data_IF_494285623454
#
_entry.id   IF_494285623454
#
_cell.length_a   1.000
_cell.length_b   1.000
_cell.length_c   1.000
_cell.angle_alpha   90.00
_cell.angle_beta   90.00
_cell.angle_gamma   90.00
#
_symmetry.space_group_name_H-M   'P 1'
#
loop_
_entity.id
_entity.type
_entity.pdbx_description
1 polymer ?
#
# COMPACT_ATOMS: atom_id res chain seq x y z
N UNK A 1 20.80 11.71 15.05
CA UNK A 1 19.76 11.09 14.84
C UNK A 1 18.52 10.80 15.24
N UNK A 2 17.92 10.75 14.65
CA UNK A 2 16.08 10.94 15.32
C UNK A 2 15.83 10.42 16.27
N UNK A 3 14.48 10.84 17.26
CA UNK A 3 14.33 10.12 18.18
C UNK A 3 13.43 8.96 17.59
N UNK A 4 13.84 7.46 18.35
CA UNK A 4 13.17 6.56 17.33
C UNK A 4 11.54 6.56 18.53
N UNK A 5 11.08 6.36 17.41
CA UNK A 5 9.30 6.47 17.76
C UNK A 5 8.64 5.16 17.94
N UNK A 6 8.42 4.41 18.78
CA UNK A 6 7.47 3.35 19.35
C UNK A 6 6.47 3.16 18.87
N UNK A 7 5.41 2.38 17.92
CA UNK A 7 4.09 2.96 18.55
C UNK A 7 3.67 1.02 18.77
N UNK A 8 2.40 0.95 19.53
CA UNK A 8 2.07 -0.21 19.35
C UNK A 8 0.82 -0.56 18.34
N UNK A 9 1.07 -2.23 18.30
CA UNK A 9 0.29 -2.54 17.83
C UNK A 9 -1.90 -1.98 17.29
N UNK A 10 -2.24 -1.50 18.62
CA UNK A 10 -3.13 -0.53 18.89
C UNK A 10 -3.33 0.82 18.40
N UNK A 11 -1.81 1.49 18.11
CA UNK A 11 -2.37 2.74 17.33
C UNK A 11 -2.02 2.52 16.00
N UNK A 12 -1.10 1.54 15.63
CA UNK A 12 -1.20 1.08 14.34
C UNK A 12 -2.50 0.97 13.44
N UNK A 13 -3.19 0.39 14.23
CA UNK A 13 -4.46 -0.46 13.49
C UNK A 13 -5.67 1.27 13.83
N UNK A 14 -5.61 2.20 14.99
CA UNK A 14 -6.09 2.77 15.01
C UNK A 14 -5.64 4.11 14.08
N UNK A 15 -4.46 4.77 13.95
CA UNK A 15 -4.09 5.50 12.85
C UNK A 15 -4.12 4.80 11.10
N UNK A 16 -4.56 3.70 10.70
CA UNK A 16 -4.56 3.04 9.88
C UNK A 16 -6.57 3.08 9.55
N UNK A 17 -7.19 3.66 10.59
CA UNK A 17 -8.25 4.02 10.49
C UNK A 17 -8.73 5.13 10.47
N UNK A 18 -8.04 6.06 10.95
CA UNK A 18 -7.83 7.60 10.78
C UNK A 18 -7.17 7.96 9.61
N UNK A 19 -6.25 7.02 8.07
CA UNK A 19 -6.17 6.98 6.86
C UNK A 19 -7.58 6.82 6.59
N UNK A 20 -7.81 5.45 6.48
CA UNK A 20 -9.34 4.98 5.92
C UNK A 20 -10.30 6.04 6.26
N UNK A 21 -11.00 6.99 7.41
CA UNK A 21 -11.75 7.92 7.25
C UNK A 21 -10.78 9.12 6.62
N UNK A 22 -9.79 9.39 6.40
CA UNK A 22 -9.55 10.58 5.19
C UNK A 22 -9.78 10.21 3.97
N UNK A 23 -9.65 9.21 3.76
CA UNK A 23 -10.10 8.65 2.06
C UNK A 23 -10.93 8.71 2.07
N UNK A 24 -12.13 7.89 2.48
CA UNK A 24 -13.76 8.17 2.70
C UNK A 24 -14.18 9.67 2.58
N UNK A 25 -13.78 10.38 3.44
CA UNK A 25 -14.36 11.85 3.09
C UNK A 25 -13.86 12.47 2.14
N UNK A 26 -12.40 12.03 1.35
CA UNK A 26 -11.93 12.97 -0.20
C UNK A 26 -12.90 12.12 -0.97
N UNK A 27 -13.80 11.39 -0.62
CA UNK A 27 -14.70 10.80 -2.04
C UNK A 27 -14.05 10.08 -2.80
N UNK A 28 -12.70 9.80 -2.79
CA UNK A 28 -12.19 8.81 -3.37
C UNK A 28 -12.85 7.44 -3.14
N UNK A 29 -12.94 6.65 -4.03
CA UNK A 29 -13.63 5.34 -4.49
C UNK A 29 -12.58 4.18 -5.29
N UNK A 30 -11.82 3.88 -4.55
CA UNK A 30 -10.91 3.13 -5.21
C UNK A 30 -11.42 1.58 -5.67
N UNK A 31 -10.93 0.81 -6.45
CA UNK A 31 -11.80 -0.73 -7.15
C UNK A 31 -11.13 -1.22 -6.59
N UNK A 32 -9.23 -1.26 -6.40
CA UNK A 32 -8.53 -1.26 -6.14
C UNK A 32 -7.57 -0.76 -4.77
N UNK A 33 -7.32 -1.91 -3.69
CA UNK A 33 -6.00 -1.52 -2.81
C UNK A 33 -5.13 -2.47 -3.27
N UNK A 34 -3.59 -1.77 -3.15
CA UNK A 34 -2.11 -2.20 -3.60
C UNK A 34 -1.65 -2.43 -1.48
N UNK A 35 -2.09 -3.23 -0.62
CA UNK A 35 -1.15 -2.99 0.23
C UNK A 35 0.77 -3.87 0.27
N UNK A 36 1.62 -2.77 0.08
CA UNK A 36 3.02 -2.56 -0.47
C UNK A 36 3.48 -4.04 1.10
N UNK A 37 3.57 -4.96 0.60
CA UNK A 37 3.76 -6.26 1.69
C UNK A 37 5.70 -5.91 1.90
N UNK A 38 5.89 -5.66 3.36
CA UNK A 38 5.21 -6.65 4.50
C UNK A 38 4.44 -5.32 5.78
N UNK A 39 4.76 -4.30 4.96
CA UNK A 39 4.11 -3.45 6.19
C UNK A 39 2.74 -2.62 5.55
N UNK A 40 2.82 -2.56 4.72
CA UNK A 40 1.32 -1.89 4.39
C UNK A 40 -0.16 -2.57 3.91
N UNK A 41 0.05 -4.07 4.52
CA UNK A 41 -0.98 -5.15 4.60
C UNK A 41 -1.77 -4.86 5.57
N UNK A 42 -1.48 -4.55 6.72
CA UNK A 42 -2.27 -4.27 7.49
C UNK A 42 -3.01 -3.25 7.88
N UNK A 43 -2.10 -1.77 6.91
CA UNK A 43 -3.10 -0.76 7.08
C UNK A 43 -3.86 -1.23 5.79
N UNK A 44 -3.65 -2.01 4.42
CA UNK A 44 -4.27 -2.15 3.53
C UNK A 44 -6.19 -2.45 4.04
N UNK A 45 -5.61 -3.36 5.15
CA UNK A 45 -6.71 -4.49 5.46
C UNK A 45 -7.65 -3.82 6.51
N UNK A 46 -7.02 -2.65 7.45
CA UNK A 46 -8.12 -1.76 8.09
C UNK A 46 -8.87 -0.91 7.03
N UNK A 47 -8.09 -0.44 6.33
CA UNK A 47 -8.88 0.37 5.19
C UNK A 47 -10.05 0.17 4.21
N UNK A 48 -9.46 -1.48 4.03
CA UNK A 48 -10.84 -1.85 3.24
C UNK A 48 -11.58 -2.34 4.32
N UNK A 49 -11.74 -2.87 5.83
CA UNK A 49 -12.60 -3.28 6.26
C UNK A 49 -13.31 -1.53 6.15
N UNK A 50 -12.79 -0.41 6.49
CA UNK A 50 -13.60 0.41 6.53
C UNK A 50 -14.44 1.03 5.91
N UNK A 51 -13.77 0.69 4.38
CA UNK A 51 -14.53 1.40 3.05
C UNK A 51 -15.92 0.41 2.84
N UNK A 52 -15.36 -0.98 3.20
CA UNK A 52 -16.94 -2.05 2.82
C UNK A 52 -17.58 -1.88 4.21
N UNK A 53 -17.94 -0.87 5.06
CA UNK A 53 -18.39 -0.76 5.71
C UNK A 53 -19.38 0.37 5.62
N UNK A 54 -18.56 1.12 4.80
CA UNK A 54 -19.08 2.48 4.20
C UNK A 54 -19.61 1.81 2.57
N UNK A 55 -20.19 0.57 2.16
CA UNK A 55 -20.58 0.00 1.34
C UNK A 55 -19.51 0.61 0.08
N UNK A 56 -18.40 0.54 0.04
CA UNK A 56 -17.56 0.85 -0.95
C UNK A 56 -16.79 -0.64 -1.00
N UNK A 57 -16.99 -1.22 -2.14
CA UNK A 57 -16.30 -3.00 -2.25
C UNK A 57 -15.17 -2.46 -3.27
N UNK A 58 -13.56 -3.24 -2.81
CA UNK A 58 -12.65 -3.13 -3.34
C UNK A 58 -11.71 -4.23 -3.69
N UNK A 59 -11.10 -4.82 -4.66
CA UNK A 59 -10.35 -5.90 -4.66
C UNK A 59 -9.01 -5.40 -3.96
N UNK A 60 -8.48 -6.23 -2.68
CA UNK A 60 -7.27 -5.97 -2.15
C UNK A 60 -6.19 -6.83 -2.40
N UNK A 61 -5.02 -6.67 -2.98
CA UNK A 61 -3.87 -7.64 -3.24
C UNK A 61 -2.62 -6.87 -2.26
N UNK A 62 -1.61 -8.01 -1.82
CA UNK A 62 -0.72 -7.46 -1.32
C UNK A 62 0.90 -7.63 -2.24
N UNK A 63 1.38 -6.95 -2.50
CA UNK A 63 2.36 -6.53 -3.72
C UNK A 63 3.96 -7.17 -2.82
N UNK A 64 4.78 -7.72 -3.46
CA UNK A 64 5.92 -7.60 -2.29
C UNK A 64 6.62 -6.40 -3.25
N UNK A 65 7.51 -5.33 -2.51
CA UNK A 65 8.80 -4.97 -3.21
C UNK A 65 9.49 -5.47 -2.58
N UNK A 66 11.30 -5.66 -3.03
CA UNK A 66 12.39 -5.94 -2.23
C UNK A 66 13.26 -4.92 -2.93
N UNK A 67 13.71 -3.83 -1.95
CA UNK A 67 14.70 -2.83 -2.13
C UNK A 67 16.28 -2.90 -1.48
N UNK A 68 15.90 -3.81 -0.12
CA UNK A 68 17.03 -4.52 0.78
C UNK A 68 17.44 -5.61 0.37
N UNK A 69 18.86 -5.80 0.19
CA UNK A 69 19.66 -6.67 0.06
C UNK A 69 20.29 -7.46 1.24
N UNK A 70 19.76 -6.87 2.04
CA UNK A 70 20.74 -7.10 3.57
C UNK A 70 20.07 -5.80 4.60
N UNK A 71 21.10 -5.87 6.11
CA UNK A 71 21.28 -5.47 6.62
C UNK A 71 22.06 -4.19 6.02
N UNK A 72 21.62 -3.03 6.05
CA UNK A 72 22.41 -1.51 5.49
C UNK A 72 22.92 -1.87 4.04
N UNK A 73 22.30 -2.55 3.26
CA UNK A 73 22.67 -3.20 1.94
C UNK A 73 21.37 -2.86 0.70
N UNK A 74 21.33 -2.31 -0.01
CA UNK A 74 20.42 -1.39 -1.13
C UNK A 74 20.68 -1.85 -2.15
N UNK A 75 19.73 -2.84 -2.80
CA UNK A 75 19.64 -3.13 -4.18
C UNK A 75 19.86 -2.01 -5.43
N UNK A 76 20.48 -2.25 -6.15
CA UNK A 76 19.97 -0.97 -7.52
C UNK A 76 19.03 -0.68 -8.01
N UNK A 77 18.02 -2.00 -8.21
CA UNK A 77 16.67 -1.48 -8.43
C UNK A 77 15.88 -2.32 -7.64
N UNK A 78 14.58 -1.47 -7.27
CA UNK A 78 13.16 -2.05 -6.84
C UNK A 78 12.95 -3.66 -7.23
N UNK A 79 12.91 -5.12 -7.13
CA UNK A 79 12.25 -5.88 -7.57
C UNK A 79 10.47 -5.69 -7.04
N UNK A 80 9.63 -6.14 -7.58
CA UNK A 80 8.16 -5.95 -7.66
C UNK A 80 7.67 -7.35 -7.74
N UNK A 81 7.05 -8.00 -6.58
CA UNK A 81 6.73 -9.41 -6.85
C UNK A 81 4.93 -9.38 -6.55
N UNK A 82 4.33 -10.41 -7.75
CA UNK A 82 3.05 -11.03 -6.92
C UNK A 82 2.02 -9.82 -7.94
N UNK A 83 2.49 -8.75 -8.73
CA UNK A 83 2.15 -8.04 -10.08
C UNK A 83 1.20 -8.57 -10.58
N UNK A 84 1.13 -10.06 -11.51
CA UNK A 84 0.70 -10.62 -12.41
C UNK A 84 -1.24 -10.50 -11.89
N UNK A 85 -1.34 -11.14 -10.67
CA UNK A 85 -3.25 -10.75 -10.76
C UNK A 85 -3.49 -9.18 -10.95
N UNK A 86 -2.80 -8.44 -10.41
CA UNK A 86 -2.89 -7.18 -10.63
C UNK A 86 -3.22 -6.60 -11.93
N UNK A 87 -2.00 -6.58 -13.10
CA UNK A 87 -2.23 -6.48 -14.28
C UNK A 87 -3.15 -7.53 -14.89
N UNK A 88 -3.45 -8.39 -14.57
CA UNK A 88 -4.52 -9.23 -15.34
C UNK A 88 -5.99 -8.69 -15.13
N UNK A 89 -6.39 -7.51 -14.09
CA UNK A 89 -7.84 -7.10 -13.75
C UNK A 89 -7.68 -5.75 -13.68
N UNK A 90 -6.63 -5.17 -13.85
CA UNK A 90 -6.78 -3.65 -13.72
C UNK A 90 -6.97 -3.23 -15.36
N UNK A 91 -7.95 -2.26 -15.07
CA UNK A 91 -8.13 -1.35 -16.66
C UNK A 91 -7.85 0.15 -16.60
N UNK A 92 -7.93 0.95 -17.37
CA UNK A 92 -7.45 2.14 -17.62
C UNK A 92 -7.99 2.87 -16.60
N UNK A 93 -9.66 3.12 -16.56
CA UNK A 93 -10.74 3.58 -15.83
C UNK A 93 -10.48 2.96 -14.27
N UNK A 94 -9.88 1.84 -13.95
CA UNK A 94 -9.54 1.48 -12.34
C UNK A 94 -8.69 2.55 -11.95
N UNK A 95 -9.28 2.60 -10.45
CA UNK A 95 -8.73 3.65 -9.15
C UNK A 95 -7.95 3.08 -8.68
N UNK A 96 -6.89 3.21 -7.99
CA UNK A 96 -5.65 2.16 -7.48
C UNK A 96 -5.24 3.20 -6.23
N UNK A 97 -5.45 2.11 -5.13
CA UNK A 97 -5.24 3.22 -3.73
C UNK A 97 -3.62 2.14 -3.34
N UNK A 98 -2.86 2.52 -3.72
CA UNK A 98 -1.45 2.43 -2.72
C UNK A 98 -1.37 2.34 -1.49
N UNK A 99 -0.97 1.37 -0.55
CA UNK A 99 -1.06 1.38 0.54
C UNK A 99 0.20 1.30 1.27
N UNK A 100 1.07 1.76 2.28
CA UNK A 100 2.29 1.38 3.31
C UNK A 100 2.12 1.72 4.61
N UNK A 101 2.77 1.28 5.24
CA UNK A 101 2.60 1.76 6.98
C UNK A 101 3.91 2.93 7.43
N UNK A 102 4.82 2.76 6.11
CA UNK A 102 5.27 4.03 6.08
C UNK A 102 5.75 4.84 5.29
N UNK A 103 6.01 5.98 4.96
CA UNK A 103 6.61 6.58 3.73
C UNK A 103 7.95 7.17 3.86
N UNK A 104 8.73 6.16 3.44
CA UNK A 104 10.27 7.13 4.17
C UNK A 104 11.57 7.67 2.41
N UNK A 105 11.50 6.60 1.71
CA UNK A 105 12.37 7.47 0.22
C UNK A 105 11.04 7.23 -0.95
N UNK A 106 10.00 7.12 -0.47
CA UNK A 106 9.28 6.57 -1.58
C UNK A 106 9.30 5.91 -2.21
N UNK A 107 10.66 5.01 -2.51
CA UNK A 107 11.38 4.19 -3.89
C UNK A 107 10.30 2.84 -4.48
N UNK A 108 9.38 2.24 -3.06
CA UNK A 108 8.54 1.41 -3.19
C UNK A 108 7.80 1.73 -4.25
N UNK A 109 7.12 2.70 -3.45
CA UNK A 109 5.96 3.46 -4.75
C UNK A 109 6.53 3.89 -5.83
N UNK A 110 6.96 4.32 -6.23
CA UNK A 110 7.80 4.80 -7.12
C UNK A 110 7.73 3.28 -8.10
N UNK A 111 8.85 2.70 -7.59
CA UNK A 111 9.01 0.89 -8.91
C UNK A 111 7.80 0.36 -8.61
N UNK A 112 6.74 0.21 -8.12
CA UNK A 112 5.33 -0.36 -8.61
C UNK A 112 4.54 0.56 -9.64
N UNK A 113 4.68 1.87 -9.30
CA UNK A 113 3.94 2.64 -10.30
C UNK A 113 4.66 2.44 -12.16
N UNK A 114 6.31 2.45 -12.04
CA UNK A 114 7.03 2.69 -12.73
C UNK A 114 6.69 0.93 -13.91
N UNK A 115 6.61 0.10 -12.59
CA UNK A 115 6.47 -1.45 -13.56
C UNK A 115 4.80 -1.47 -13.58
N UNK A 116 3.54 -1.01 -13.08
CA UNK A 116 2.32 -1.32 -13.65
C UNK A 116 2.12 -0.25 -14.92
N UNK A 117 3.12 1.32 -15.38
CA UNK A 117 3.39 2.00 -16.50
C UNK A 117 3.63 0.89 -17.60
N UNK A 118 4.80 0.72 -17.07
CA UNK A 118 5.54 -0.28 -17.97
C UNK A 118 4.77 -1.49 -19.09
N UNK A 119 3.81 -1.94 -18.67
CA UNK A 119 2.72 -3.13 -18.89
C UNK A 119 1.50 -2.64 -19.33
#
# INVERSE_FOLDING_TARGET
MGEKKFISAGELLRDSFILGKKILESDFRPDFIVGIWRGGTPVGIAVQELLDYAGITTDHVAIRTSYYQGIESTAESVQVHGLGYLIRKLNADNKLLIVDDVLDSGKSIEALIAELGAR
#
